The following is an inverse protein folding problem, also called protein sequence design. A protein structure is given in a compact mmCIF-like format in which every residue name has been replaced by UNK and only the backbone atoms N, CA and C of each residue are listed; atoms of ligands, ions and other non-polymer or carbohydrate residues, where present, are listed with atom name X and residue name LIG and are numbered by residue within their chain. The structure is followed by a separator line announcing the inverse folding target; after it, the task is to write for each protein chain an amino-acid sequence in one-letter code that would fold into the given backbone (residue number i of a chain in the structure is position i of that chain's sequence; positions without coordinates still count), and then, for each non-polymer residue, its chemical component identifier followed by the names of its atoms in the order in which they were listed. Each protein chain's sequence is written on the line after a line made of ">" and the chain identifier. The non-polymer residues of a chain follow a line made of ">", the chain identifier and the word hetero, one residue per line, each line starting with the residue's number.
data_IF_037181493265
#
_entry.id   IF_037181493265
#
_cell.length_a   1.000
_cell.length_b   1.000
_cell.length_c   1.000
_cell.angle_alpha   90.00
_cell.angle_beta   90.00
_cell.angle_gamma   90.00
#
_symmetry.space_group_name_H-M   'P 1'
#
loop_
_entity.id
_entity.type
_entity.pdbx_description
1 polymer ?
#
# COMPACT_ATOMS: atom_id res chain seq x y z
N UNK A 1 25.19 -4.91 -3.66
CA UNK A 1 24.51 -5.50 -4.70
C UNK A 1 22.66 -4.83 -4.24
N UNK A 2 22.35 -4.94 -3.03
CA UNK A 2 21.29 -4.47 -3.12
C UNK A 2 21.00 -3.33 -3.13
N UNK A 3 22.39 -2.39 -2.68
CA UNK A 3 22.74 -1.10 -2.79
C UNK A 3 22.50 -0.50 -3.92
N UNK A 4 22.97 -1.25 -4.69
CA UNK A 4 23.40 -1.01 -6.44
C UNK A 4 21.57 -1.28 -6.87
N UNK A 5 20.47 -2.29 -6.54
CA UNK A 5 19.41 -2.13 -7.21
C UNK A 5 18.56 -1.01 -6.40
N UNK A 6 18.81 -0.98 -5.33
CA UNK A 6 18.02 0.53 -4.95
C UNK A 6 18.26 1.58 -5.70
N UNK A 7 19.53 2.11 -5.97
CA UNK A 7 20.41 3.20 -6.59
C UNK A 7 19.45 3.03 -8.26
N UNK A 8 19.36 1.94 -8.65
CA UNK A 8 18.76 1.71 -9.78
C UNK A 8 17.42 2.20 -9.89
N UNK A 9 16.73 1.61 -9.08
CA UNK A 9 14.74 2.40 -8.98
C UNK A 9 15.15 3.95 -8.87
N UNK A 10 16.04 4.49 -7.93
CA UNK A 10 16.26 5.88 -8.06
C UNK A 10 16.47 6.59 -9.29
N UNK A 11 17.39 5.68 -10.27
CA UNK A 11 17.59 6.30 -11.46
C UNK A 11 16.46 6.00 -12.85
N UNK A 12 15.35 5.93 -12.36
CA UNK A 12 14.47 5.88 -13.89
C UNK A 12 13.44 6.99 -12.83
N UNK A 13 13.12 7.87 -14.08
CA UNK A 13 12.21 8.65 -13.82
C UNK A 13 10.70 8.61 -13.57
N UNK A 14 10.17 7.55 -14.22
CA UNK A 14 8.92 6.76 -13.54
C UNK A 14 8.53 6.33 -12.93
N UNK A 15 9.51 5.79 -11.92
CA UNK A 15 9.93 5.08 -10.47
C UNK A 15 9.71 5.97 -9.88
N UNK A 16 10.52 7.31 -10.11
CA UNK A 16 11.00 8.05 -9.04
C UNK A 16 9.72 9.27 -9.06
N UNK A 17 9.05 9.24 -10.11
CA UNK A 17 7.83 9.69 -10.30
C UNK A 17 6.31 9.37 -9.07
N UNK A 18 6.48 7.98 -9.38
CA UNK A 18 5.38 7.10 -8.90
C UNK A 18 5.80 6.85 -7.16
N UNK A 19 7.15 7.55 -6.74
CA UNK A 19 7.78 7.18 -5.20
C UNK A 19 7.13 8.70 -4.98
N UNK A 20 7.45 9.58 -5.04
CA UNK A 20 6.71 11.21 -4.96
C UNK A 20 5.46 10.73 -5.30
N UNK A 21 4.69 10.71 -5.86
CA UNK A 21 3.39 10.70 -6.06
C UNK A 21 2.63 9.86 -4.92
N UNK A 22 3.05 8.35 -4.36
CA UNK A 22 2.64 7.65 -2.67
C UNK A 22 3.43 8.66 -2.18
N UNK A 23 4.26 8.93 -1.87
CA UNK A 23 4.76 10.36 -1.12
C UNK A 23 3.79 11.39 -0.73
N UNK A 24 3.50 12.12 -1.55
CA UNK A 24 2.79 13.24 -1.55
C UNK A 24 1.31 13.24 -1.53
N UNK A 25 0.82 12.04 -1.99
CA UNK A 25 -0.50 11.52 -2.02
C UNK A 25 -1.45 11.74 -0.80
N UNK A 26 -1.08 11.41 0.47
CA UNK A 26 -1.83 12.00 1.72
C UNK A 26 -1.71 13.34 2.30
N UNK A 27 -1.17 13.88 1.96
CA UNK A 27 -0.96 15.45 2.75
C UNK A 27 -1.88 16.19 1.56
N UNK A 28 -2.12 15.87 0.38
CA UNK A 28 -3.23 16.54 -0.50
C UNK A 28 -4.47 16.55 -0.02
N UNK A 29 -5.01 15.56 1.00
CA UNK A 29 -5.97 15.26 1.45
C UNK A 29 -6.25 16.06 2.79
N UNK A 30 -5.07 16.43 3.51
CA UNK A 30 -4.79 17.09 4.88
C UNK A 30 -4.44 19.19 4.24
N UNK A 31 -4.59 19.26 2.55
CA UNK A 31 -4.65 20.45 2.36
C UNK A 31 -6.28 20.31 2.17
N UNK A 32 -7.03 19.55 1.50
CA UNK A 32 -8.40 19.82 1.04
C UNK A 32 -9.70 20.44 2.73
N UNK A 33 -8.58 19.43 3.55
CA UNK A 33 -9.78 19.48 5.04
C UNK A 33 -9.38 21.11 5.37
N UNK A 34 -8.12 21.83 5.28
CA UNK A 34 -7.75 23.30 5.47
C UNK A 34 -8.40 24.14 4.56
N UNK A 35 -8.93 24.21 3.19
CA UNK A 35 -9.74 24.98 2.64
C UNK A 35 -11.23 24.66 3.19
N UNK A 36 -11.41 23.31 3.28
CA UNK A 36 -13.01 23.37 4.19
C UNK A 36 -13.19 23.98 4.83
N UNK A 37 -12.12 23.98 6.26
CA UNK A 37 -11.89 24.85 7.38
C UNK A 37 -12.32 26.66 7.13
N UNK A 38 -11.13 26.58 5.94
CA UNK A 38 -11.57 28.48 5.30
C UNK A 38 -12.97 28.71 4.84
N UNK A 39 -13.48 27.70 4.59
CA UNK A 39 -15.25 27.92 3.99
C UNK A 39 -15.65 28.20 5.13
N UNK A 40 -15.43 27.82 5.97
CA UNK A 40 -16.45 27.81 7.74
C UNK A 40 -16.74 26.86 8.41
N UNK A 41 -16.15 25.67 7.39
CA UNK A 41 -16.98 24.30 7.94
C UNK A 41 -15.54 23.99 9.61
N UNK A 42 -16.34 22.51 10.34
CA UNK A 42 -15.30 22.20 11.06
C UNK A 42 -14.37 21.67 11.42
N UNK A 43 -13.45 22.26 12.29
CA UNK A 43 -12.38 21.68 12.27
C UNK A 43 -12.06 19.84 12.98
N UNK A 44 -11.99 18.96 12.32
CA UNK A 44 -11.63 17.74 12.61
C UNK A 44 -10.89 17.46 13.76
N UNK A 45 -11.39 16.64 14.63
CA UNK A 45 -10.56 16.12 15.80
C UNK A 45 -8.96 15.32 14.85
N UNK A 46 -7.75 15.46 15.25
CA UNK A 46 -6.51 15.12 14.57
C UNK A 46 -6.55 13.64 14.25
N UNK A 47 -6.95 12.73 14.92
CA UNK A 47 -6.97 11.10 14.90
C UNK A 47 -7.83 10.74 13.28
N UNK A 48 -9.01 11.97 13.46
CA UNK A 48 -9.96 11.33 12.60
C UNK A 48 -9.76 12.19 10.91
N UNK A 49 -9.18 13.54 11.30
CA UNK A 49 -8.52 13.82 10.15
C UNK A 49 -7.29 12.97 9.27
N UNK A 50 -6.80 12.33 10.28
CA UNK A 50 -5.86 11.46 9.07
C UNK A 50 -6.06 10.73 7.90
N UNK A 51 -5.19 10.36 7.16
CA UNK A 51 -5.87 10.65 5.99
C UNK A 51 -6.58 9.09 5.46
N UNK A 52 -5.85 8.05 6.01
CA UNK A 52 -6.31 6.42 6.02
C UNK A 52 -7.80 6.92 6.25
N UNK A 53 -8.51 7.82 7.53
CA UNK A 53 -9.44 7.63 7.89
C UNK A 53 -10.33 8.06 6.78
N UNK A 54 -10.23 8.65 5.99
CA UNK A 54 -11.19 9.36 5.00
C UNK A 54 -12.52 9.98 4.94
N UNK A 55 -12.34 10.97 6.03
CA UNK A 55 -13.38 11.62 6.04
C UNK A 55 -13.35 12.83 5.81
N UNK A 56 -13.05 12.84 4.33
CA UNK A 56 -13.27 14.06 3.68
C UNK A 56 -14.73 14.08 2.71
N UNK A 57 -15.30 15.07 3.45
CA UNK A 57 -16.62 14.95 3.05
C UNK A 57 -16.71 15.98 1.77
N UNK A 58 -17.76 16.15 0.58
CA UNK A 58 -17.36 16.57 -0.29
C UNK A 58 -17.31 15.89 -1.91
N UNK A 59 -15.55 15.37 -1.57
CA UNK A 59 -14.90 14.79 -2.77
C UNK A 59 -15.14 13.49 -2.68
N UNK A 60 -15.47 13.12 -1.79
CA UNK A 60 -15.96 11.04 -1.73
C UNK A 60 -14.81 10.62 -1.78
N UNK A 61 -13.55 10.50 -0.76
CA UNK A 61 -12.87 9.92 -0.41
C UNK A 61 -11.31 9.64 -1.73
N UNK A 62 -11.85 10.51 -2.73
CA UNK A 62 -11.21 10.30 -4.27
C UNK A 62 -9.47 10.15 -4.28
N UNK A 63 -8.65 10.94 -3.03
CA UNK A 63 -7.57 10.74 -2.94
C UNK A 63 -7.07 9.58 -2.03
N UNK A 64 -8.02 9.20 -0.88
CA UNK A 64 -7.96 7.66 -0.60
C UNK A 64 -7.83 6.55 -1.54
N UNK A 65 -9.10 6.54 -2.42
CA UNK A 65 -9.17 5.44 -3.58
C UNK A 65 -8.60 5.96 -4.28
N UNK A 66 -7.40 6.83 -5.02
CA UNK A 66 -6.47 6.68 -5.77
C UNK A 66 -5.58 6.11 -5.16
N UNK A 67 -4.93 6.35 -4.05
CA UNK A 67 -4.07 5.76 -2.95
C UNK A 67 -4.41 4.24 -2.82
N UNK A 68 -5.31 3.30 -2.35
CA UNK A 68 -5.72 1.84 -2.28
C UNK A 68 -6.37 1.44 -3.25
N UNK A 69 -6.79 1.70 -4.43
CA UNK A 69 -7.54 1.27 -5.58
C UNK A 69 -6.33 0.96 -6.78
N UNK A 70 -5.13 1.99 -6.77
CA UNK A 70 -4.24 1.81 -8.22
C UNK A 70 -2.80 1.38 -6.84
N UNK A 71 -3.01 0.53 -6.09
CA UNK A 71 -1.93 -0.35 -5.29
C UNK A 71 -1.03 -1.10 -6.66
N UNK A 72 -1.59 -1.64 -7.20
CA UNK A 72 -1.16 -2.88 -8.33
C UNK A 72 -0.29 -1.82 -9.38
N UNK A 73 -0.96 -1.19 -9.77
CA UNK A 73 -0.60 -0.24 -10.35
C UNK A 73 0.74 0.68 -10.11
N UNK A 74 1.00 0.96 -8.80
CA UNK A 74 2.19 1.36 -8.36
C UNK A 74 3.07 0.68 -8.00
N UNK A 75 2.68 -0.61 -7.55
CA UNK A 75 3.43 -2.03 -6.95
C UNK A 75 4.37 -1.87 -8.47
N UNK A 76 3.71 -1.77 -9.59
CA UNK A 76 4.11 -2.77 -10.98
C UNK A 76 5.49 -1.49 -11.35
N UNK A 77 4.98 -0.40 -11.30
CA UNK A 77 5.49 0.92 -12.25
C UNK A 77 7.17 0.64 -11.09
N UNK A 78 7.33 0.18 -10.25
CA UNK A 78 8.13 0.30 -9.20
C UNK A 78 8.90 -0.84 -9.26
N UNK A 79 8.31 -2.15 -8.90
CA UNK A 79 9.45 -3.42 -9.02
C UNK A 79 9.15 -4.32 -10.43
N UNK A 80 8.54 -4.05 -11.09
CA UNK A 80 8.57 -4.72 -12.48
C UNK A 80 8.82 -4.18 -13.65
N UNK A 81 9.68 -2.64 -13.93
CA UNK A 81 10.04 -1.88 -14.79
C UNK A 81 11.20 -2.51 -14.96
N UNK A 82 12.20 -2.65 -13.31
CA UNK A 82 13.90 -3.67 -13.58
C UNK A 82 13.68 -4.88 -14.61
N UNK A 83 12.87 -5.25 -13.80
CA UNK A 83 13.16 -6.90 -13.84
C UNK A 83 12.68 -7.40 -15.46
N UNK A 84 11.72 -6.49 -15.90
CA UNK A 84 11.18 -6.61 -17.49
C UNK A 84 12.39 -6.16 -18.67
N UNK A 85 12.85 -4.78 -17.91
CA UNK A 85 13.63 -4.25 -18.83
C UNK A 85 14.97 -5.60 -19.17
N UNK A 86 15.54 -5.70 -17.83
CA UNK A 86 16.89 -6.62 -17.67
C UNK A 86 16.53 -8.16 -18.68
N UNK A 87 15.14 -8.83 -18.44
CA UNK A 87 14.73 -9.37 -19.26
C UNK A 87 14.79 -9.20 -21.56
N UNK A 88 14.12 -8.01 -21.42
CA UNK A 88 13.80 -7.40 -22.63
C UNK A 88 15.71 -7.24 -23.17
N UNK A 89 16.92 -7.05 -22.51
CA UNK A 89 17.67 -6.40 -22.76
C UNK A 89 19.15 -7.94 -22.90
N UNK A 90 18.18 -8.91 -22.31
CA UNK A 90 19.20 -10.01 -22.00
C UNK A 90 20.65 -9.84 -20.50
N UNK A 91 19.99 -8.70 -20.03
CA UNK A 91 21.09 -8.75 -18.82
C UNK A 91 20.96 -9.58 -17.76
N UNK A 92 19.48 -10.12 -17.87
CA UNK A 92 19.28 -11.03 -16.73
C UNK A 92 20.28 -12.74 -16.86
N UNK A 93 20.35 -12.36 -17.72
CA UNK A 93 21.14 -13.62 -17.92
C UNK A 93 22.44 -13.86 -17.36
N UNK A 94 22.84 -12.46 -17.44
CA UNK A 94 24.62 -12.36 -17.37
C UNK A 94 24.78 -12.40 -15.33
N UNK A 95 23.58 -11.38 -15.07
CA UNK A 95 23.08 -11.57 -13.48
C UNK A 95 22.86 -12.80 -13.38
N UNK A 96 21.88 -13.21 -13.53
CA UNK A 96 21.18 -15.20 -13.35
C UNK A 96 22.91 -16.40 -13.23
N UNK A 97 23.93 -15.82 -14.38
CA UNK A 97 24.89 -16.87 -14.03
C UNK A 97 26.02 -16.64 -13.23
N UNK A 98 25.62 -14.69 -12.93
CA UNK A 98 27.15 -14.79 -11.53
C UNK A 98 26.87 -14.88 -10.18
N UNK A 99 24.95 -15.18 -10.18
CA UNK A 99 24.72 -14.86 -8.71
C UNK A 99 23.72 -15.82 -8.27
N UNK A 100 23.50 -16.98 -9.58
CA UNK A 100 21.99 -17.47 -9.10
C UNK A 100 20.94 -17.21 -9.21
N UNK A 101 20.28 -17.50 -9.65
CA UNK A 101 19.02 -17.37 -10.04
C UNK A 101 17.77 -17.06 -8.59
N UNK A 102 18.06 -18.27 -8.08
CA UNK A 102 17.47 -18.22 -6.38
C UNK A 102 18.01 -17.07 -5.41
N UNK A 103 19.26 -16.78 -5.69
CA UNK A 103 19.80 -15.98 -4.51
C UNK A 103 19.49 -14.30 -5.66
N UNK A 104 19.19 -14.32 -6.84
CA UNK A 104 18.68 -12.98 -7.46
C UNK A 104 17.41 -12.60 -7.50
N UNK A 105 16.21 -13.80 -7.36
CA UNK A 105 15.21 -13.75 -7.08
C UNK A 105 14.69 -13.45 -5.40
N UNK A 106 15.25 -13.56 -4.01
CA UNK A 106 14.99 -13.44 -3.10
C UNK A 106 15.73 -12.00 -2.53
N UNK A 107 16.48 -11.40 -3.77
CA UNK A 107 16.95 -10.38 -3.55
C UNK A 107 16.11 -9.03 -3.83
N UNK A 108 15.62 -9.38 -5.02
CA UNK A 108 14.35 -8.65 -5.71
C UNK A 108 13.10 -8.86 -4.76
N UNK A 109 13.07 -9.87 -4.35
CA UNK A 109 11.93 -9.89 -3.63
C UNK A 109 12.19 -8.93 -2.12
N UNK A 110 12.90 -9.25 -1.65
CA UNK A 110 13.28 -8.37 -0.34
C UNK A 110 13.76 -6.68 -0.27
N UNK A 111 14.14 -6.49 -1.49
CA UNK A 111 14.52 -5.23 -1.94
C UNK A 111 12.98 -4.70 -2.12
N UNK A 112 12.08 -4.79 -2.70
CA UNK A 112 10.81 -4.61 -3.36
C UNK A 112 9.86 -4.14 -1.90
N UNK A 113 9.65 -5.19 -1.43
CA UNK A 113 8.87 -5.39 0.87
C UNK A 113 9.58 -4.41 0.79
N UNK A 114 10.97 -4.05 1.50
CA UNK A 114 11.51 -3.03 2.38
C UNK A 114 11.45 -1.49 1.60
N UNK A 115 11.60 -1.45 0.20
CA UNK A 115 10.99 -0.03 0.04
C UNK A 115 9.48 0.25 -0.38
N UNK A 116 8.80 -0.65 -0.81
CA UNK A 116 7.18 0.15 -0.82
C UNK A 116 6.74 -0.24 0.79
N UNK A 117 7.23 -0.85 1.74
CA UNK A 117 6.65 -0.99 2.75
C UNK A 117 7.41 0.08 3.65
N UNK A 118 8.53 0.55 3.52
CA UNK A 118 9.36 1.95 4.45
C UNK A 118 8.90 3.03 3.75
N UNK A 119 8.70 3.09 2.36
CA UNK A 119 8.16 4.35 1.99
C UNK A 119 6.80 4.71 2.25
N UNK A 120 5.35 3.88 2.37
CA UNK A 120 4.22 3.79 2.73
C UNK A 120 4.57 4.30 4.28
N UNK A 121 5.08 3.73 5.10
CA UNK A 121 5.10 3.63 6.56
C UNK A 121 5.78 5.32 6.73
N UNK A 122 6.68 5.67 6.12
CA UNK A 122 7.01 7.14 6.17
C UNK A 122 6.34 7.99 5.62
N UNK A 123 5.58 7.90 4.60
CA UNK A 123 4.28 9.05 4.18
C UNK A 123 3.12 8.97 4.82
N UNK A 124 2.87 7.88 5.54
CA UNK A 124 1.23 7.79 6.15
C UNK A 124 2.14 8.35 7.81
N UNK A 125 3.04 8.38 8.11
CA UNK A 125 3.49 8.50 9.68
C UNK A 125 4.08 10.24 10.14
N UNK A 126 4.48 10.71 8.53
CA UNK A 126 4.67 11.83 8.27
C UNK A 126 3.20 13.01 8.19
N UNK A 127 2.41 11.95 7.60
CA UNK A 127 1.08 12.75 7.76
C UNK A 127 0.53 12.72 8.85
N UNK A 128 0.11 11.39 9.07
CA UNK A 128 -0.12 11.64 10.99
C UNK A 128 0.48 12.63 11.68
N UNK A 129 1.47 12.76 12.08
CA UNK A 129 2.29 13.78 12.25
C UNK A 129 1.43 15.46 11.88
N UNK A 130 1.82 15.54 10.46
CA UNK A 130 1.30 16.76 10.02
C UNK A 130 -0.14 17.13 10.46
N UNK A 131 -1.18 16.45 10.21
CA UNK A 131 -2.70 16.25 10.67
C UNK A 131 -2.42 16.72 12.45
N UNK A 132 -1.92 16.29 13.36
CA UNK A 132 -1.73 16.23 14.67
C UNK A 132 -1.21 17.85 14.81
N UNK A 133 -0.23 18.18 14.37
CA UNK A 133 0.39 19.69 14.33
C UNK A 133 -0.36 20.84 14.14
N UNK A 134 -1.30 20.61 12.41
CA UNK A 134 -2.19 21.23 12.11
C UNK A 134 -3.81 21.57 12.54
N UNK A 135 -4.31 20.26 13.06
CA UNK A 135 -5.53 20.14 13.40
C UNK A 135 -5.21 20.41 14.54
N UNK A 136 -4.53 20.65 15.80
CA UNK A 136 -4.41 20.74 17.46
C UNK A 136 -5.27 21.78 17.71
N UNK A 137 -6.25 21.02 19.17
CA UNK A 137 -7.74 21.33 19.54
C UNK A 137 -8.92 21.40 18.14
N UNK A 138 -8.85 20.76 17.03
CA UNK A 138 -10.30 20.64 16.78
C UNK A 138 -11.23 19.15 17.35
N UNK A 139 -12.40 19.53 17.06
CA UNK A 139 -13.18 18.58 18.10
C UNK A 139 -14.26 17.74 17.51
N UNK A 140 -14.28 17.64 16.03
CA UNK A 140 -15.28 17.30 15.32
C UNK A 140 -15.17 15.83 14.77
N UNK A 141 -15.77 14.54 15.49
CA UNK A 141 -15.35 13.47 15.48
C UNK A 141 -16.86 12.91 14.87
N UNK A 142 -16.69 12.44 13.84
CA UNK A 142 -17.69 11.44 12.88
C UNK A 142 -18.11 10.50 13.30
N UNK A 143 -17.10 9.62 14.40
CA UNK A 143 -16.91 8.29 14.84
C UNK A 143 -17.80 8.14 16.54
N UNK A 144 -18.26 9.43 17.18
CA UNK A 144 -18.57 9.19 18.29
C UNK A 144 -20.06 8.68 18.17
N UNK A 145 -20.36 8.48 16.67
CA UNK A 145 -22.32 7.58 16.81
C UNK A 145 -22.25 6.32 17.02
N UNK A 146 -20.97 5.60 16.78
CA UNK A 146 -20.22 4.26 16.22
C UNK A 146 -20.09 3.40 17.32
N UNK A 147 -19.98 3.20 18.43
CA UNK A 147 -19.14 2.24 19.22
C UNK A 147 -20.34 1.10 19.94
N UNK A 148 -20.22 0.34 19.01
CA UNK A 148 -21.49 -0.30 19.18
C UNK A 148 -21.38 -1.59 20.06
N UNK A 149 -20.05 -2.12 19.74
CA UNK A 149 -19.05 -3.29 20.87
C UNK A 149 -17.94 -2.99 21.08
N UNK A 150 -17.67 -3.78 22.40
CA UNK A 150 -16.58 -3.90 23.04
C UNK A 150 -14.90 -3.54 22.24
N UNK A 151 -15.28 -4.50 21.20
CA UNK A 151 -13.74 -4.39 20.35
C UNK A 151 -13.45 -2.96 19.95
N UNK A 152 -14.53 -2.19 19.14
CA UNK A 152 -14.51 -1.09 19.00
C UNK A 152 -14.57 0.00 19.77
N UNK A 153 -15.24 -0.03 21.16
CA UNK A 153 -14.72 0.96 21.99
C UNK A 153 -13.21 0.67 22.96
N UNK A 154 -12.72 -0.56 22.56
CA UNK A 154 -10.95 -0.05 23.31
C UNK A 154 -10.18 0.38 21.65
N UNK A 155 -10.52 0.28 20.34
CA UNK A 155 -10.29 1.17 19.42
C UNK A 155 -10.37 2.80 19.32
N UNK A 156 -11.67 3.33 19.66
CA UNK A 156 -12.03 4.44 20.30
C UNK A 156 -11.38 5.20 20.97
N UNK A 157 -11.66 4.25 22.36
CA UNK A 157 -10.50 4.69 23.48
C UNK A 157 -8.98 4.87 23.45
N UNK A 158 -8.02 4.12 22.20
CA UNK A 158 -6.85 4.57 22.04
C UNK A 158 -6.90 4.63 20.48
N UNK A 159 -7.13 6.31 20.20
CA UNK A 159 -7.43 6.90 18.73
C UNK A 159 -5.91 6.68 18.00
N UNK A 160 -5.06 7.02 18.64
CA UNK A 160 -3.24 7.20 18.29
C UNK A 160 -2.94 5.56 18.21
N UNK A 161 -3.43 4.93 19.10
CA UNK A 161 -2.31 3.21 19.07
C UNK A 161 -3.57 2.66 17.39
N UNK A 162 -4.72 3.16 17.53
CA UNK A 162 -5.39 2.55 16.24
C UNK A 162 -5.04 3.09 14.73
N UNK A 163 -4.55 4.15 14.55
CA UNK A 163 -3.94 4.87 13.51
C UNK A 163 -2.69 4.12 13.17
N UNK A 164 -2.30 3.85 14.53
CA UNK A 164 -0.95 3.59 14.15
C UNK A 164 -0.65 1.79 13.70
N UNK A 165 -1.19 1.43 13.89
CA UNK A 165 -2.10 0.00 13.81
C UNK A 165 -2.47 -0.49 12.28
N UNK A 166 -2.84 0.55 11.56
CA UNK A 166 -3.67 0.78 10.58
C UNK A 166 -2.26 1.12 9.48
N UNK A 167 -1.32 2.20 9.76
CA UNK A 167 -0.42 2.52 9.07
C UNK A 167 0.48 1.01 8.82
N UNK A 168 0.77 -0.19 9.95
CA UNK A 168 1.61 -0.92 9.89
C UNK A 168 0.72 -2.16 9.10
N UNK A 169 -0.50 -1.95 8.99
CA UNK A 169 -1.34 -3.50 8.49
C UNK A 169 -0.81 -2.67 6.98
N UNK A 170 -1.33 -1.12 6.77
CA UNK A 170 -1.37 -0.48 5.02
C UNK A 170 0.52 -1.05 4.53
N UNK A 171 1.35 -0.56 5.58
CA UNK A 171 2.33 -0.72 4.96
C UNK A 171 3.13 -2.30 4.80
N UNK A 172 2.55 -3.41 5.28
CA UNK A 172 2.65 -4.61 4.97
C UNK A 172 1.85 -5.26 3.60
N UNK A 173 1.21 -4.72 3.55
CA UNK A 173 0.22 -4.95 2.13
C UNK A 173 1.19 -4.73 1.21
N UNK A 174 1.17 -3.21 1.17
CA UNK A 174 1.75 -2.65 0.27
C UNK A 174 3.16 -3.76 -0.24
N UNK A 175 4.34 -3.97 0.92
CA UNK A 175 5.14 -4.66 0.68
C UNK A 175 4.87 -5.73 -0.18
N UNK A 176 4.22 -6.91 0.60
CA UNK A 176 3.60 -8.15 -0.10
C UNK A 176 2.84 -8.08 -1.37
N UNK A 177 2.81 -7.11 -1.67
CA UNK A 177 1.98 -6.53 -3.36
C UNK A 177 3.40 -6.23 -4.10
N UNK A 178 3.94 -5.51 -3.63
CA UNK A 178 5.86 -5.15 -4.08
C UNK A 178 6.57 -6.89 -4.34
N UNK A 179 6.08 -7.56 -3.60
CA UNK A 179 6.83 -8.60 -4.05
C UNK A 179 6.10 -9.45 -5.06
N UNK A 180 4.74 -9.86 -5.10
CA UNK A 180 4.01 -10.42 -5.65
C UNK A 180 4.08 -10.05 -6.85
N UNK A 181 4.25 -8.44 -7.41
CA UNK A 181 4.44 -7.87 -8.96
C UNK A 181 5.43 -8.39 -9.63
N UNK A 182 6.41 -8.31 -8.28
CA UNK A 182 8.25 -8.68 -8.49
C UNK A 182 8.40 -10.07 -9.07
N UNK A 183 7.39 -10.77 -8.49
CA UNK A 183 7.37 -12.39 -8.79
C UNK A 183 7.07 -12.19 -10.10
N UNK A 184 6.04 -12.49 -10.42
CA UNK A 184 4.94 -11.85 -12.01
C UNK A 184 6.04 -11.65 -12.42
N UNK A 185 6.75 -10.69 -12.54
CA UNK A 185 7.60 -10.08 -13.58
C UNK A 185 9.00 -10.82 -13.90
N UNK A 186 9.39 -11.01 -12.74
CA UNK A 186 10.03 -12.43 -12.82
C UNK A 186 10.00 -13.92 -13.80
N UNK A 187 8.65 -14.15 -13.54
CA UNK A 187 8.16 -14.99 -14.34
C UNK A 187 7.81 -14.81 -16.02
N UNK A 188 6.60 -13.95 -16.05
CA UNK A 188 6.47 -13.62 -17.11
C UNK A 188 7.37 -12.87 -17.88
N UNK A 189 8.00 -12.98 -19.29
CA UNK A 189 8.83 -11.83 -19.96
C UNK A 189 7.90 -10.95 -20.69
N UNK A 190 5.87 -10.77 -20.60
CA UNK A 190 5.24 -10.20 -21.28
C UNK A 190 4.71 -9.13 -20.44
N UNK A 191 5.81 -7.87 -20.52
CA UNK A 191 4.93 -6.91 -19.74
C UNK A 191 3.09 -6.74 -20.08
N UNK A 192 2.64 -6.84 -21.02
CA UNK A 192 0.97 -6.81 -20.92
C UNK A 192 0.48 -7.84 -19.96
N UNK A 193 0.97 -9.36 -20.16
CA UNK A 193 0.49 -10.54 -19.53
C UNK A 193 0.71 -9.99 -17.51
N UNK A 194 1.94 -9.47 -17.13
CA UNK A 194 2.29 -9.25 -15.97
C UNK A 194 1.05 -8.15 -15.67
N UNK A 195 1.32 -7.26 -16.25
CA UNK A 195 0.26 -5.90 -15.97
C UNK A 195 -1.19 -6.35 -15.64
N UNK A 196 -1.30 -7.08 -16.06
CA UNK A 196 -3.00 -8.08 -16.72
C UNK A 196 -3.12 -8.99 -15.06
N UNK A 197 -1.99 -9.92 -15.11
CA UNK A 197 -2.30 -10.75 -13.83
C UNK A 197 -2.21 -9.81 -12.48
N UNK A 198 -1.55 -8.97 -12.69
CA UNK A 198 -1.54 -8.08 -11.12
C UNK A 198 -2.41 -7.31 -10.78
N UNK A 199 -3.07 -6.80 -12.07
CA UNK A 199 -4.34 -5.82 -11.93
C UNK A 199 -5.69 -6.58 -11.22
N UNK A 200 -5.23 -7.86 -12.06
CA UNK A 200 -6.78 -8.47 -12.01
C UNK A 200 -6.64 -9.31 -10.82
N UNK A 201 -6.15 -9.69 -10.65
CA UNK A 201 -5.49 -10.10 -8.85
C UNK A 201 -6.04 -9.34 -7.79
N UNK A 202 -6.02 -8.03 -8.04
CA UNK A 202 -6.24 -7.12 -7.04
C UNK A 202 -7.51 -6.53 -6.93
N UNK A 203 -8.64 -6.39 -7.90
CA UNK A 203 -9.44 -5.86 -8.73
C UNK A 203 -10.16 -7.03 -8.24
N UNK A 204 -10.12 -8.66 -7.87
CA UNK A 204 -10.93 -9.27 -7.24
C UNK A 204 -10.88 -9.13 -5.93
N UNK A 205 -9.81 -8.27 -5.32
CA UNK A 205 -10.03 -8.25 -3.67
C UNK A 205 -10.69 -6.64 -3.19
N UNK A 206 -11.04 -5.92 -4.37
CA UNK A 206 -11.72 -4.76 -4.30
C UNK A 206 -12.97 -4.94 -4.44
N UNK A 207 -13.75 -5.99 -5.29
CA UNK A 207 -15.23 -5.85 -5.70
C UNK A 207 -15.63 -6.56 -4.49
N UNK A 208 -15.14 -7.15 -3.98
CA UNK A 208 -15.86 -8.34 -2.89
C UNK A 208 -16.43 -7.40 -1.86
N UNK A 209 -17.47 -8.00 -1.49
CA UNK A 209 -18.01 -7.77 0.06
C UNK A 209 -17.24 -8.44 1.07
N UNK A 210 -16.87 -6.99 2.14
CA UNK A 210 -16.07 -7.15 3.17
C UNK A 210 -14.72 -7.16 2.09
N UNK A 211 -14.31 -6.05 1.70
CA UNK A 211 -12.87 -6.37 1.15
C UNK A 211 -11.77 -5.99 1.76
N UNK A 212 -10.97 -6.08 1.51
CA UNK A 212 -9.29 -5.63 2.38
C UNK A 212 -9.35 -4.11 2.32
N UNK A 213 -9.78 -3.28 1.74
CA UNK A 213 -9.96 -1.86 1.39
C UNK A 213 -10.54 -1.48 2.89
N UNK A 214 -11.84 -2.17 3.85
CA UNK A 214 -12.33 -1.82 5.14
C UNK A 214 -11.15 -1.97 5.77
N UNK A 215 -9.92 -2.90 5.72
CA UNK A 215 -8.99 -2.67 6.42
C UNK A 215 -7.78 -1.31 6.37
N UNK A 216 -8.05 -1.06 5.46
CA UNK A 216 -6.82 0.45 5.89
C UNK A 216 -7.68 1.81 6.51
N UNK A 217 -8.98 1.40 6.86
CA UNK A 217 -9.86 2.56 7.38
C UNK A 217 -9.93 2.50 8.79
N UNK A 218 -9.47 3.16 9.60
CA UNK A 218 -9.21 2.89 11.02
C UNK A 218 -11.42 3.70 11.47
N UNK A 219 -11.78 3.66 12.40
CA UNK A 219 -13.05 3.80 13.12
C UNK A 219 -14.24 3.47 12.30
N UNK A 220 -13.84 2.80 10.84
CA UNK A 220 -15.20 2.19 10.62
C UNK A 220 -16.06 1.39 11.18
N UNK A 221 -17.34 2.02 10.83
CA UNK A 221 -18.59 1.39 11.50
C UNK A 221 -18.93 -0.03 11.70
N UNK A 222 -18.64 -0.55 10.69
CA UNK A 222 -19.43 -2.08 10.05
C UNK A 222 -18.27 -3.04 9.92
N UNK A 223 -16.87 -2.91 10.29
CA UNK A 223 -16.12 -3.90 9.77
C UNK A 223 -16.52 -4.78 11.09
N UNK A 224 -17.34 -5.69 11.01
CA UNK A 224 -16.84 -7.22 11.86
C UNK A 224 -15.69 -7.65 11.77
N UNK A 225 -14.93 -8.09 13.41
CA UNK A 225 -13.80 -8.88 12.95
C UNK A 225 -14.00 -10.15 12.10
N UNK A 226 -14.81 -10.61 11.82
CA UNK A 226 -15.08 -12.02 10.61
C UNK A 226 -14.76 -11.40 9.00
N UNK A 227 -15.20 -10.00 8.95
CA UNK A 227 -15.22 -9.44 7.06
C UNK A 227 -13.55 -8.96 7.47
N UNK A 228 -12.73 -8.56 8.38
CA UNK A 228 -11.50 -7.94 8.09
C UNK A 228 -10.70 -9.54 8.41
N UNK A 229 -10.79 -10.73 9.13
CA UNK A 229 -10.20 -11.91 8.63
C UNK A 229 -9.90 -12.36 7.44
N UNK A 230 -11.70 -11.99 6.89
CA UNK A 230 -11.73 -12.74 5.29
C UNK A 230 -11.36 -12.61 4.63
N UNK A 231 -10.85 -11.07 4.12
CA UNK A 231 -10.02 -9.73 3.77
C UNK A 231 -8.32 -10.64 3.54
N UNK A 232 -8.19 -10.74 4.69
CA UNK A 232 -6.60 -10.91 4.85
C UNK A 232 -6.08 -12.24 4.60
N UNK A 233 -7.03 -13.40 5.21
CA UNK A 233 -6.88 -14.82 4.67
C UNK A 233 -6.48 -14.90 3.03
N UNK A 234 -7.77 -14.32 2.47
CA UNK A 234 -8.13 -14.55 1.10
C UNK A 234 -6.99 -13.50 0.20
N UNK A 235 -6.21 -12.58 0.61
CA UNK A 235 -5.41 -12.08 0.36
C UNK A 235 -3.81 -12.48 0.38
N UNK A 236 -3.47 -12.49 1.72
CA UNK A 236 -2.23 -12.86 1.99
C UNK A 236 -2.02 -14.73 1.85
N UNK A 237 -3.10 -16.05 1.75
CA UNK A 237 -2.65 -16.73 1.73
C UNK A 237 -2.06 -17.67 -0.12
N UNK A 238 -3.42 -16.53 -1.17
CA UNK A 238 -3.20 -17.06 -2.70
C UNK A 238 -1.41 -16.14 -2.82
N UNK A 239 -1.78 -15.56 -2.66
CA UNK A 239 -0.69 -14.12 -2.74
C UNK A 239 0.64 -14.84 -2.09
N UNK A 240 0.95 -15.46 -1.10
CA UNK A 240 2.60 -15.93 -0.30
C UNK A 240 2.61 -17.59 -0.84
N UNK A 241 1.59 -18.26 -1.05
CA UNK A 241 1.37 -19.24 -2.03
C UNK A 241 1.74 -19.12 -3.57
N UNK A 242 1.50 -18.16 -4.25
CA UNK A 242 1.77 -17.88 -5.57
C UNK A 242 3.00 -17.82 -5.26
N UNK A 243 3.75 -16.81 -4.34
CA UNK A 243 5.25 -16.71 -4.35
C UNK A 243 5.71 -17.82 -3.98
N UNK A 244 5.57 -18.67 -2.88
CA UNK A 244 6.59 -19.68 -2.92
C UNK A 244 6.20 -20.75 -3.71
N UNK A 245 5.33 -20.66 -4.83
CA UNK A 245 5.22 -21.84 -6.05
C UNK A 245 6.29 -21.59 -7.29
N UNK A 246 6.54 -20.05 -7.19
CA UNK A 246 6.93 -19.59 -8.12
C UNK A 246 8.76 -19.80 -8.07
N UNK A 247 9.00 -19.06 -6.53
CA UNK A 247 10.53 -19.46 -6.08
C UNK A 247 10.96 -20.76 -5.87
N UNK A 248 10.32 -21.70 -5.62
CA UNK A 248 10.06 -23.35 -5.93
C UNK A 248 10.45 -23.70 -7.23
N UNK A 249 9.22 -22.58 -8.16
CA UNK A 249 9.75 -23.39 -9.39
C UNK A 249 11.21 -22.89 -10.08
N UNK A 250 11.17 -21.78 -9.79
CA UNK A 250 12.38 -21.43 -10.22
C UNK A 250 13.96 -21.73 -10.21
N UNK A 251 13.48 -23.44 -9.14
CA UNK A 251 14.97 -24.14 -8.55
C UNK A 251 15.09 -25.26 -9.71
N UNK A 252 13.87 -24.96 -10.44
CA UNK A 252 13.85 -26.68 -11.40
C UNK A 252 14.00 -26.13 -12.71
N UNK A 253 14.14 -24.97 -13.12
CA UNK A 253 14.22 -24.37 -14.62
C UNK A 253 14.99 -23.40 -14.33
#
# INVERSE_FOLDING_TARGET
>A
MLQFLIKRNLSTLSTVMVLLWIFILPFLESWWYIYQIIQGNYAYQPDCAFFLCGNSVGIGHIFQGLYLWLIPLYCLVISSNDCLMDQERGYDNILISRIGKRKMLYRLLIKNFILLSVLVFLSLSLNLLCVHLMFRGGKYNPSEISALNVFTMFWTNHPLLNNFVHILITCIIYGIMGMFCCATSFYFRNRKTVYFVSIFFWLIEILKPGSLLLIFQPFQINSTLTETASGLLLFFVPAILYICILTRRSIYE
#
